data_IF_784895520434
#
_entry.id   IF_784895520434
#
_cell.length_a   1.000
_cell.length_b   1.000
_cell.length_c   1.000
_cell.angle_alpha   90.00
_cell.angle_beta   90.00
_cell.angle_gamma   90.00
#
_symmetry.space_group_name_H-M   'P 1'
#
loop_
_entity.id
_entity.type
_entity.pdbx_description
1 polymer ?
#
# COMPACT_ATOMS: atom_id res chain seq x y z
N UNK A 1 7.49 -13.79 28.82
CA UNK A 1 7.00 -14.20 27.39
C UNK A 1 7.45 -12.99 27.19
N UNK A 2 7.74 -12.98 25.85
CA UNK A 2 7.91 -11.73 24.55
C UNK A 2 7.42 -12.13 23.55
N UNK A 3 6.38 -11.61 23.47
CA UNK A 3 5.51 -10.94 22.00
C UNK A 3 6.80 -10.28 20.67
N UNK A 4 6.19 -10.45 19.63
CA UNK A 4 7.30 -10.27 18.63
C UNK A 4 6.23 -9.21 17.32
N UNK A 5 6.39 -8.55 16.78
CA UNK A 5 5.83 -7.94 15.70
C UNK A 5 6.26 -7.85 14.50
N UNK A 6 5.43 -7.55 13.58
CA UNK A 6 6.11 -7.25 11.75
C UNK A 6 5.79 -5.92 11.32
N UNK A 7 6.63 -4.84 10.67
CA UNK A 7 6.83 -3.54 11.05
C UNK A 7 7.36 -3.27 9.15
N UNK A 8 6.20 -2.06 8.96
CA UNK A 8 5.86 -2.00 7.62
C UNK A 8 7.49 -0.60 7.75
N UNK A 9 8.16 -0.78 6.19
CA UNK A 9 9.08 -0.06 6.74
C UNK A 9 8.94 1.13 5.11
N UNK A 10 8.26 1.45 4.41
CA UNK A 10 8.27 2.59 3.51
C UNK A 10 7.91 4.20 4.24
N UNK A 11 9.02 4.86 4.41
CA UNK A 11 9.12 6.24 4.61
C UNK A 11 7.89 7.13 3.76
N UNK A 12 7.21 6.66 3.05
CA UNK A 12 6.14 7.80 2.14
C UNK A 12 4.85 7.65 2.64
N UNK A 13 4.48 6.41 2.76
CA UNK A 13 2.96 5.83 2.65
C UNK A 13 3.43 4.67 3.90
N UNK A 14 2.76 4.57 5.29
CA UNK A 14 2.17 3.84 6.21
C UNK A 14 0.92 3.33 5.36
N UNK A 15 0.60 2.02 5.95
CA UNK A 15 -0.81 1.64 5.93
C UNK A 15 -1.42 2.50 7.18
N UNK A 16 -2.67 2.54 7.11
CA UNK A 16 -3.29 3.30 7.78
C UNK A 16 -3.57 2.47 9.33
N UNK A 17 -4.11 2.96 10.24
CA UNK A 17 -4.79 2.06 11.01
C UNK A 17 -5.71 1.08 10.98
N UNK A 18 -5.56 -0.06 11.15
CA UNK A 18 -6.60 -0.70 10.80
C UNK A 18 -6.41 -1.52 9.31
N UNK A 19 -5.81 -1.29 8.77
CA UNK A 19 -5.75 -2.10 7.51
C UNK A 19 -5.59 -3.31 8.00
N UNK A 20 -6.24 -3.94 6.96
CA UNK A 20 -5.82 -5.70 7.04
C UNK A 20 -4.82 -5.69 6.60
N UNK A 21 -4.09 -6.86 6.97
CA UNK A 21 -3.04 -7.99 6.62
C UNK A 21 -3.35 -9.21 6.46
N UNK A 22 -2.84 -10.09 5.90
CA UNK A 22 -3.53 -11.39 5.49
C UNK A 22 -2.49 -12.91 5.05
N UNK A 23 -2.26 -13.02 5.90
CA UNK A 23 -1.31 -14.47 5.32
C UNK A 23 -1.66 -15.39 4.95
N UNK A 24 -1.02 -16.07 4.31
CA UNK A 24 -1.86 -17.59 4.13
C UNK A 24 -0.66 -18.53 3.48
N UNK A 25 -0.36 -19.64 4.26
CA UNK A 25 0.14 -20.21 4.38
C UNK A 25 0.87 -20.97 2.57
N UNK A 26 2.18 -20.86 2.73
CA UNK A 26 2.32 -21.14 0.89
C UNK A 26 2.40 -22.63 0.68
N UNK A 27 1.56 -23.66 1.23
CA UNK A 27 1.46 -25.19 0.29
C UNK A 27 1.07 -25.11 -0.99
N UNK A 28 1.30 -26.22 -0.90
CA UNK A 28 0.71 -26.94 -2.81
C UNK A 28 -0.39 -25.95 -3.09
N UNK A 29 -1.45 -26.30 -2.17
CA UNK A 29 -2.50 -26.19 -3.00
C UNK A 29 -3.12 -24.57 -2.31
N UNK A 30 -2.37 -23.59 -1.32
CA UNK A 30 -2.83 -22.13 -2.06
C UNK A 30 -2.13 -21.77 -2.81
N UNK A 31 -0.90 -22.58 -3.14
CA UNK A 31 0.14 -21.94 -4.78
C UNK A 31 -0.94 -21.96 -6.02
N UNK A 32 -1.91 -23.26 -6.35
CA UNK A 32 -2.63 -23.33 -6.98
C UNK A 32 -4.06 -22.52 -6.81
N UNK A 33 -4.32 -22.35 -5.88
CA UNK A 33 -5.99 -21.81 -5.87
C UNK A 33 -5.13 -20.03 -6.27
N UNK A 34 -4.49 -19.53 -5.68
CA UNK A 34 -4.20 -18.47 -5.98
C UNK A 34 -3.51 -18.19 -7.88
N UNK A 35 -2.96 -19.12 -8.01
CA UNK A 35 -2.38 -18.76 -9.73
C UNK A 35 -3.72 -19.03 -10.46
N UNK A 36 -4.74 -19.65 -9.99
CA UNK A 36 -6.12 -20.25 -10.75
C UNK A 36 -7.11 -18.24 -10.92
N UNK A 37 -7.13 -18.09 -9.29
CA UNK A 37 -8.10 -16.95 -9.47
C UNK A 37 -7.13 -15.52 -9.68
N UNK A 38 -6.03 -15.57 -9.93
CA UNK A 38 -4.81 -14.72 -10.65
C UNK A 38 -5.70 -14.43 -12.17
N UNK A 39 -5.18 -15.93 -12.82
CA UNK A 39 -6.06 -16.18 -14.01
C UNK A 39 -7.60 -15.75 -13.80
N UNK A 40 -8.14 -16.15 -13.22
CA UNK A 40 -9.93 -15.83 -13.35
C UNK A 40 -10.43 -14.04 -13.00
N UNK A 41 -8.81 -13.33 -12.10
CA UNK A 41 -9.33 -11.99 -11.90
C UNK A 41 -10.27 -11.19 -13.08
N UNK A 42 -9.70 -11.37 -14.31
CA UNK A 42 -10.17 -10.58 -15.32
C UNK A 42 -11.53 -11.22 -15.55
N UNK A 43 -12.05 -12.34 -14.80
CA UNK A 43 -13.34 -13.22 -15.60
C UNK A 43 -14.46 -12.78 -14.22
N UNK A 44 -14.03 -12.46 -13.26
CA UNK A 44 -14.64 -11.67 -12.20
C UNK A 44 -15.49 -12.71 -10.93
N UNK A 45 -15.01 -13.94 -11.42
CA UNK A 45 -15.60 -15.50 -11.07
C UNK A 45 -14.20 -16.36 -9.78
N UNK A 46 -14.05 -15.76 -8.68
CA UNK A 46 -13.18 -15.94 -7.83
C UNK A 46 -13.46 -17.96 -7.63
N UNK A 47 -12.80 -18.63 -7.30
CA UNK A 47 -12.39 -20.10 -6.59
C UNK A 47 -13.16 -19.70 -5.31
N UNK A 48 -13.94 -20.45 -4.93
CA UNK A 48 -14.31 -20.39 -3.31
C UNK A 48 -12.93 -21.53 -2.31
N UNK A 49 -12.47 -20.97 -1.36
CA UNK A 49 -12.03 -21.76 -0.18
C UNK A 49 -12.80 -22.57 0.08
N UNK A 50 -12.16 -23.51 0.45
CA UNK A 50 -13.46 -24.59 1.32
C UNK A 50 -12.94 -24.06 2.84
N UNK A 51 -13.55 -24.14 3.89
CA UNK A 51 -13.90 -23.97 5.31
C UNK A 51 -12.38 -24.35 6.12
N UNK A 52 -12.08 -25.30 5.60
CA UNK A 52 -10.34 -25.92 6.26
C UNK A 52 -9.52 -25.19 5.79
N UNK A 53 -9.24 -24.84 4.80
CA UNK A 53 -8.69 -24.23 4.03
C UNK A 53 -8.22 -22.78 4.84
N UNK A 54 -10.11 -22.02 4.46
CA UNK A 54 -10.09 -20.72 5.05
C UNK A 54 -9.61 -20.70 6.72
N UNK A 55 -9.55 -21.60 6.97
CA UNK A 55 -9.31 -21.60 9.09
C UNK A 55 -7.35 -21.51 8.89
N UNK A 56 -7.19 -21.87 7.88
CA UNK A 56 -5.17 -21.20 7.55
C UNK A 56 -5.30 -20.19 7.59
N UNK A 57 -5.87 -19.23 6.99
CA UNK A 57 -5.33 -18.05 6.67
C UNK A 57 -5.67 -17.05 7.98
N UNK A 58 -4.21 -16.71 8.32
CA UNK A 58 -4.13 -15.46 9.18
C UNK A 58 -4.79 -14.08 8.86
N UNK A 59 -5.56 -13.35 9.74
CA UNK A 59 -5.78 -11.90 9.66
C UNK A 59 -5.11 -11.43 10.77
N UNK A 60 -4.80 -9.94 10.81
CA UNK A 60 -4.54 -8.87 11.24
C UNK A 60 -4.94 -7.63 10.80
N UNK A 61 -4.74 -6.74 11.69
CA UNK A 61 -4.65 -5.11 11.60
C UNK A 61 -3.47 -4.72 11.99
N UNK A 62 -3.63 -3.76 11.13
CA UNK A 62 -2.42 -2.42 11.56
C UNK A 62 -2.73 -1.93 13.05
N UNK A 63 -1.71 -1.99 13.88
CA UNK A 63 -2.21 -1.47 15.26
C UNK A 63 -1.78 0.18 15.55
N UNK A 64 -1.47 0.75 14.75
CA UNK A 64 -0.25 1.87 14.93
C UNK A 64 -0.53 2.84 13.44
N UNK A 65 -0.49 4.08 13.54
CA UNK A 65 0.04 5.38 12.69
C UNK A 65 1.26 5.11 12.09
N UNK A 66 1.98 3.89 12.14
CA UNK A 66 3.40 3.69 11.66
C UNK A 66 3.34 2.42 11.35
N UNK A 67 2.07 1.95 10.77
CA UNK A 67 1.90 0.56 9.76
C UNK A 67 2.41 -1.06 10.18
N UNK A 68 2.76 -0.88 11.59
CA UNK A 68 3.14 -1.72 12.40
C UNK A 68 1.68 -2.99 12.20
N UNK A 69 2.18 -4.45 12.54
CA UNK A 69 0.88 -5.40 12.30
C UNK A 69 1.72 -6.40 13.43
N UNK A 70 1.13 -7.78 13.42
CA UNK A 70 1.35 -8.66 14.30
C UNK A 70 0.80 -9.57 14.32
N UNK A 71 1.66 -11.05 13.69
CA UNK A 71 0.80 -12.55 14.04
C UNK A 71 1.56 -13.04 14.73
N UNK A 72 1.00 -13.58 15.57
CA UNK A 72 1.81 -14.67 16.94
C UNK A 72 1.34 -15.89 16.67
N UNK A 73 2.19 -16.81 17.22
CA UNK A 73 2.40 -18.37 16.94
C UNK A 73 2.28 -18.71 15.26
N UNK A 74 3.05 -18.37 14.78
CA UNK A 74 3.47 -19.00 13.22
C UNK A 74 4.07 -19.86 13.49
N UNK A 75 3.96 -21.59 12.25
CA UNK A 75 5.21 -22.50 12.19
C UNK A 75 5.93 -21.49 11.53
N UNK A 76 7.32 -22.10 11.62
CA UNK A 76 8.37 -21.94 10.87
C UNK A 76 8.11 -22.29 9.50
N UNK A 77 8.20 -21.49 7.78
CA UNK A 77 7.93 -21.91 6.65
C UNK A 77 7.78 -20.72 5.64
N UNK A 78 6.91 -21.21 4.52
CA UNK A 78 6.93 -20.53 3.42
C UNK A 78 5.05 -19.55 3.82
N UNK A 79 4.85 -18.37 3.66
CA UNK A 79 3.85 -17.65 3.53
C UNK A 79 3.53 -16.50 2.54
N UNK A 80 2.64 -16.39 1.98
CA UNK A 80 2.35 -15.32 0.86
C UNK A 80 1.57 -14.45 2.17
N UNK A 81 2.45 -13.29 2.45
CA UNK A 81 1.74 -12.02 3.02
C UNK A 81 1.13 -10.79 1.61
N UNK A 82 -0.26 -10.30 2.34
CA UNK A 82 -1.47 -9.58 0.92
C UNK A 82 -1.53 -8.65 2.19
N UNK A 83 -1.02 -6.99 1.83
CA UNK A 83 -1.81 -6.28 2.05
C UNK A 83 -2.51 -4.94 1.23
N UNK A 84 -3.42 -4.72 1.06
CA UNK A 84 -4.25 -3.70 -0.02
C UNK A 84 -4.97 -2.18 0.91
N UNK A 85 -4.48 -1.00 0.85
CA UNK A 85 -5.03 0.33 1.33
C UNK A 85 -4.75 1.28 -0.25
N UNK A 86 -6.10 1.81 -0.35
CA UNK A 86 -6.15 3.10 -0.46
C UNK A 86 -5.70 4.59 0.03
N UNK A 87 -5.43 5.15 -0.94
CA UNK A 87 -4.77 6.72 -0.32
C UNK A 87 -4.98 7.59 -1.45
N UNK A 88 -5.28 8.71 -0.86
CA UNK A 88 -5.06 10.44 -1.80
C UNK A 88 -3.89 10.93 -1.72
N UNK A 89 -3.72 10.64 -3.14
CA UNK A 89 -1.86 11.62 -3.77
C UNK A 89 -2.57 12.95 -4.11
N UNK A 90 -1.79 13.81 -3.47
CA UNK A 90 -2.15 15.20 -3.96
C UNK A 90 -0.99 15.51 -4.86
N UNK A 91 -1.25 16.65 -5.86
CA UNK A 91 0.00 16.94 -6.95
C UNK A 91 -0.57 18.30 -7.08
N UNK A 92 0.09 19.38 -6.65
CA UNK A 92 -0.04 21.32 -7.15
C UNK A 92 0.56 21.50 -8.31
N UNK A 93 -0.23 21.96 -8.99
CA UNK A 93 0.69 22.75 -10.11
C UNK A 93 -0.33 24.25 -10.06
N UNK A 94 0.97 24.63 -10.36
CA UNK A 94 1.41 26.23 -10.72
C UNK A 94 1.25 27.02 -12.19
N UNK A 95 0.08 27.37 -12.11
CA UNK A 95 -0.23 28.71 -13.66
C UNK A 95 -0.05 29.56 -13.45
N UNK A 96 0.78 30.35 -14.36
CA UNK A 96 0.55 31.98 -14.71
C UNK A 96 -0.39 32.30 -15.00
N UNK A 97 -1.36 32.84 -14.38
CA UNK A 97 -2.96 33.76 -14.77
C UNK A 97 -2.91 34.76 -14.93
N UNK A 98 -1.57 35.86 -15.28
CA UNK A 98 -1.42 37.08 -15.82
C UNK A 98 0.32 37.52 -15.57
N UNK A 99 0.33 38.91 -15.96
CA UNK A 99 0.95 39.26 -15.85
C UNK A 99 1.25 41.04 -15.65
N UNK A 100 2.14 41.19 -14.43
CA UNK A 100 2.19 42.85 -13.92
C UNK A 100 3.36 43.71 -14.84
N UNK A 101 3.06 44.45 -15.54
CA UNK A 101 3.70 45.77 -15.88
C UNK A 101 4.21 46.29 -14.79
N UNK A 102 5.45 46.91 -14.96
CA UNK A 102 6.11 48.23 -14.20
C UNK A 102 6.96 49.25 -14.83
N UNK A 103 5.68 49.84 -14.48
CA UNK A 103 6.29 51.26 -14.99
C UNK A 103 7.11 52.35 -14.44
N UNK A 104 8.47 53.09 -14.56
CA UNK A 104 8.94 53.85 -14.36
C UNK A 104 8.83 55.37 -15.12
N UNK A 105 8.05 56.05 -14.44
CA UNK A 105 8.19 58.02 -15.37
C UNK A 105 7.61 57.40 -16.72
N UNK A 106 6.56 56.77 -16.77
CA UNK A 106 5.87 56.32 -17.91
C UNK A 106 6.95 55.31 -18.68
N UNK A 107 8.08 54.81 -18.45
CA UNK A 107 8.50 53.94 -19.50
C UNK A 107 8.51 52.42 -18.75
N UNK A 108 8.38 51.48 -19.55
CA UNK A 108 8.40 50.17 -19.30
C UNK A 108 9.70 49.58 -18.92
N UNK A 109 9.80 48.69 -17.63
CA UNK A 109 10.67 48.70 -16.87
C UNK A 109 10.62 46.84 -16.75
N UNK A 110 10.04 46.23 -16.83
CA UNK A 110 9.64 44.78 -16.98
C UNK A 110 8.60 44.33 -16.46
N UNK A 111 7.87 43.07 -16.75
CA UNK A 111 6.81 42.37 -16.42
C UNK A 111 6.69 41.43 -15.55
N UNK A 112 6.48 40.99 -14.53
CA UNK A 112 6.04 39.87 -13.36
C UNK A 112 4.76 38.79 -13.62
N UNK A 113 5.39 37.46 -13.64
CA UNK A 113 4.37 36.76 -13.57
C UNK A 113 3.78 36.83 -12.40
N UNK A 114 2.27 36.69 -12.38
CA UNK A 114 1.15 36.47 -11.17
C UNK A 114 0.77 34.85 -11.80
N UNK A 115 1.18 34.46 -10.49
CA UNK A 115 1.01 32.73 -10.90
C UNK A 115 0.05 32.14 -9.32
N UNK A 116 -0.80 30.98 -9.62
CA UNK A 116 -1.92 30.46 -8.96
C UNK A 116 -1.74 28.94 -8.92
N UNK A 117 -1.75 28.69 -7.74
CA UNK A 117 -1.74 27.52 -7.27
C UNK A 117 -3.06 26.88 -7.16
N UNK A 118 -2.94 25.05 -7.60
CA UNK A 118 -3.73 24.55 -7.53
C UNK A 118 -3.47 22.78 -7.17
N UNK A 119 -4.10 22.71 -6.27
CA UNK A 119 -4.36 21.34 -5.40
C UNK A 119 -4.96 20.47 -6.15
N UNK A 120 -4.74 18.90 -6.77
CA UNK A 120 -5.78 18.28 -6.90
C UNK A 120 -5.33 17.12 -6.46
N UNK A 121 -6.74 15.75 -5.74
CA UNK A 121 -6.23 14.75 -5.38
C UNK A 121 -6.49 13.64 -6.31
N UNK A 122 -6.00 13.01 -6.17
CA UNK A 122 -5.90 11.40 -6.91
C UNK A 122 -6.24 10.51 -5.92
N UNK A 123 -7.01 9.34 -6.11
CA UNK A 123 -7.11 7.89 -5.45
C UNK A 123 -5.86 7.23 -6.61
N UNK A 124 -5.03 6.70 -5.04
CA UNK A 124 -4.24 5.87 -5.69
C UNK A 124 -4.26 4.13 -4.54
N UNK A 125 -3.94 3.01 -4.58
CA UNK A 125 -3.33 2.01 -3.80
C UNK A 125 -1.82 2.18 -3.56
N UNK A 126 -2.06 1.66 -2.18
CA UNK A 126 -0.18 0.82 -2.18
C UNK A 126 -0.82 -0.62 -1.37
N UNK A 127 0.29 -1.84 -1.88
CA UNK A 127 0.06 -3.16 -0.95
C UNK A 127 1.31 -3.55 -1.29
N UNK A 128 1.15 -4.83 -0.57
CA UNK A 128 2.33 -5.69 -0.75
C UNK A 128 1.21 -7.20 -1.27
N UNK A 129 2.48 -7.94 -2.16
CA UNK A 129 1.82 -9.49 -2.38
C UNK A 129 3.42 -10.16 -2.60
N UNK A 130 3.52 -10.72 -1.50
CA UNK A 130 4.93 -11.33 -1.39
C UNK A 130 4.85 -13.00 -0.87
N UNK A 131 6.13 -13.83 -1.42
CA UNK A 131 6.58 -14.91 -0.24
C UNK A 131 7.38 -14.09 0.29
N UNK A 132 7.67 -14.47 1.80
CA UNK A 132 8.22 -14.82 3.29
C UNK A 132 8.13 -16.05 3.55
N UNK A 133 9.47 -15.88 4.24
CA UNK A 133 10.09 -16.75 5.14
C UNK A 133 9.82 -16.84 6.68
N UNK A 134 9.12 -17.66 7.36
CA UNK A 134 9.37 -17.37 8.43
C UNK A 134 10.56 -18.58 8.93
N UNK A 135 11.95 -18.09 9.52
CA UNK A 135 12.56 -19.30 10.08
C UNK A 135 12.19 -19.85 11.64
N UNK A 136 12.15 -19.14 11.91
CA UNK A 136 11.94 -19.11 13.50
C UNK A 136 10.45 -18.53 14.25
N UNK A 137 10.24 -19.11 15.48
CA UNK A 137 9.15 -18.17 16.00
C UNK A 137 9.33 -17.23 16.78
N UNK A 138 9.40 -16.21 16.26
CA UNK A 138 9.25 -14.45 17.24
C UNK A 138 10.69 -14.01 16.21
N UNK A 139 10.66 -13.79 14.91
CA UNK A 139 11.36 -13.40 13.82
C UNK A 139 10.41 -12.38 13.79
N UNK A 140 11.40 -11.11 13.60
CA UNK A 140 10.77 -10.08 12.73
C UNK A 140 11.56 -9.83 11.39
N UNK A 141 10.16 -9.71 10.70
CA UNK A 141 10.58 -9.62 9.13
C UNK A 141 10.07 -7.70 9.22
N UNK A 142 11.08 -7.07 8.38
CA UNK A 142 10.53 -5.80 7.79
C UNK A 142 10.61 -5.93 6.21
N UNK A 143 9.07 -5.72 5.95
CA UNK A 143 8.35 -5.45 4.71
C UNK A 143 8.77 -4.07 4.52
N UNK A 144 8.57 -4.26 2.45
CA UNK A 144 8.63 -2.72 1.92
C UNK A 144 7.17 -2.58 0.97
N UNK A 145 6.22 -1.78 1.11
CA UNK A 145 5.16 -1.46 0.36
C UNK A 145 6.03 -1.43 -0.79
N UNK A 146 4.97 -2.02 -2.13
CA UNK A 146 4.98 -1.36 -3.20
C UNK A 146 3.96 -0.72 -3.92
N UNK A 147 4.40 0.54 -4.61
CA UNK A 147 3.02 1.64 -5.24
C UNK A 147 2.05 0.36 -6.30
N UNK A 148 0.57 -0.11 -5.93
CA UNK A 148 -0.11 -0.75 -6.77
C UNK A 148 -0.49 0.52 -7.81
N UNK A 149 -0.54 0.51 -9.16
CA UNK A 149 -1.59 1.24 -9.91
C UNK A 149 -2.97 1.89 -9.90
N UNK A 150 -3.00 3.17 -9.88
CA UNK A 150 -4.60 3.93 -10.04
C UNK A 150 -5.39 2.61 -10.12
N UNK A 151 -6.47 2.22 -9.33
CA UNK A 151 -7.82 2.41 -9.61
C UNK A 151 -8.54 3.58 -10.47
N UNK A 152 -8.18 3.52 -11.78
CA UNK A 152 -9.14 4.73 -12.43
C UNK A 152 -10.11 3.36 -12.95
#
# INVERSE_FOLDING_TARGET
MKNKSLFNINKKQYAPLGTSVILIPATAYFKEWISVNEQLRKKARPVPLSKEAAACIKVTTVYDEKGNFEFTNLKPGEYYLYTEFAYLKSATHREVVGYTDTYINGFFQGSTERTKDYTVNYASSAGIKQLVEIKTNGEILSVILKKTGSIL
#
